data_IF_519644137057
#
_entry.id   IF_519644137057
#
_cell.length_a   1.000
_cell.length_b   1.000
_cell.length_c   1.000
_cell.angle_alpha   90.00
_cell.angle_beta   90.00
_cell.angle_gamma   90.00
#
_symmetry.space_group_name_H-M   'P 1'
#
loop_
_entity.id
_entity.type
_entity.pdbx_description
1 polymer ?
#
# COMPACT_ATOMS: atom_id res chain seq x y z
N UNK A 1 -4.11 -1.95 -17.78
CA UNK A 1 -3.28 -1.82 -16.65
C UNK A 1 -3.69 -1.87 -15.18
N UNK A 2 -3.33 -2.74 -14.26
CA UNK A 2 -3.34 -2.63 -13.11
C UNK A 2 -2.69 -1.66 -12.09
N UNK A 3 -3.87 -0.66 -11.39
CA UNK A 3 -2.74 0.46 -10.63
C UNK A 3 -2.67 -0.51 -9.38
N UNK A 4 -1.52 0.46 -8.54
CA UNK A 4 -1.30 -0.03 -6.65
C UNK A 4 -1.88 1.08 -6.18
N UNK A 5 -2.92 0.65 -5.38
CA UNK A 5 -3.76 1.61 -4.89
C UNK A 5 -3.29 1.79 -2.96
N UNK A 6 -2.89 2.57 -2.66
CA UNK A 6 -2.38 2.88 -0.98
C UNK A 6 -3.74 3.53 -0.33
N UNK A 7 -4.65 2.78 0.80
CA UNK A 7 -5.17 3.26 1.27
C UNK A 7 -4.82 3.11 2.95
N UNK A 8 -5.04 4.37 3.36
CA UNK A 8 -4.12 4.78 5.25
C UNK A 8 -5.59 4.96 5.70
N UNK A 9 -6.60 4.67 7.00
CA UNK A 9 -7.45 4.32 7.52
C UNK A 9 -6.90 5.24 9.06
N UNK A 10 -7.51 5.88 9.46
CA UNK A 10 -7.50 6.23 10.49
C UNK A 10 -8.75 6.16 11.81
N UNK A 11 -7.98 5.72 12.68
CA UNK A 11 -9.12 4.92 13.62
C UNK A 11 -10.42 4.10 13.39
N UNK A 12 -11.26 3.90 13.10
CA UNK A 12 -12.61 3.26 13.12
C UNK A 12 -13.72 3.73 11.70
N UNK A 13 -13.02 4.83 10.67
CA UNK A 13 -13.57 5.29 9.55
C UNK A 13 -13.41 4.58 9.05
N UNK A 14 -14.41 4.14 7.94
CA UNK A 14 -14.70 3.24 6.99
C UNK A 14 -14.15 3.77 5.25
N UNK A 15 -13.70 4.90 5.51
CA UNK A 15 -13.47 5.67 4.44
C UNK A 15 -12.03 5.94 4.24
N UNK A 16 -10.87 5.89 3.52
CA UNK A 16 -9.42 6.42 3.51
C UNK A 16 -9.52 7.33 4.04
N UNK A 17 -8.94 7.40 4.73
CA UNK A 17 -8.27 9.22 4.87
C UNK A 17 -7.55 9.69 4.31
N UNK A 18 -6.44 8.61 3.64
CA UNK A 18 -5.71 9.08 2.03
C UNK A 18 -5.60 8.24 1.07
N UNK A 19 -5.62 8.25 -0.11
CA UNK A 19 -5.59 7.15 -1.27
C UNK A 19 -4.61 7.73 -1.97
N UNK A 20 -3.20 6.77 -1.60
CA UNK A 20 -2.12 6.87 -3.16
C UNK A 20 -2.55 5.85 -4.25
N UNK A 21 -2.23 6.46 -5.64
CA UNK A 21 -2.56 5.67 -6.37
C UNK A 21 -1.65 5.66 -7.39
N UNK A 22 -0.90 4.96 -7.66
CA UNK A 22 0.75 4.24 -8.70
C UNK A 22 0.42 3.27 -9.47
N UNK A 23 0.02 4.48 -10.32
CA UNK A 23 -0.40 4.24 -12.41
C UNK A 23 0.60 2.64 -12.46
N UNK A 24 0.27 1.61 -13.42
CA UNK A 24 1.27 0.67 -13.33
C UNK A 24 1.92 0.91 -14.12
N UNK A 25 2.08 1.46 -15.22
CA UNK A 25 2.97 2.06 -16.09
C UNK A 25 4.05 2.45 -15.68
N UNK A 26 4.08 2.85 -14.81
CA UNK A 26 5.23 4.05 -13.57
C UNK A 26 5.44 3.26 -12.67
N UNK A 27 5.27 1.78 -12.33
CA UNK A 27 5.91 0.84 -11.17
C UNK A 27 7.31 0.96 -10.89
N UNK A 28 7.75 1.06 -11.81
CA UNK A 28 9.39 1.22 -11.65
C UNK A 28 9.72 2.28 -10.91
N UNK A 29 8.94 2.98 -10.68
CA UNK A 29 9.22 4.88 -9.57
C UNK A 29 8.56 4.18 -8.48
N UNK A 30 7.85 3.43 -8.25
CA UNK A 30 6.55 3.50 -7.10
C UNK A 30 7.35 3.52 -5.79
N UNK A 31 8.78 3.23 -5.78
CA UNK A 31 9.34 2.94 -4.17
C UNK A 31 9.37 4.66 -4.37
N UNK A 32 9.01 5.63 -4.92
CA UNK A 32 9.44 7.17 -4.89
C UNK A 32 7.93 8.01 -4.06
N UNK A 33 6.82 6.90 -4.81
CA UNK A 33 5.26 7.67 -4.92
C UNK A 33 5.08 7.25 -3.60
N UNK A 34 5.13 6.10 -3.08
CA UNK A 34 4.86 5.39 -1.57
C UNK A 34 5.54 6.98 -0.63
N UNK A 35 4.42 6.83 0.43
CA UNK A 35 4.74 7.98 1.26
C UNK A 35 5.92 7.60 2.30
N UNK A 36 6.84 8.36 2.70
CA UNK A 36 7.73 7.71 3.66
C UNK A 36 6.95 7.31 4.92
N UNK A 37 6.08 7.70 5.68
CA UNK A 37 5.46 7.36 6.74
C UNK A 37 4.40 5.91 6.56
N UNK A 38 4.07 5.62 5.14
CA UNK A 38 4.11 4.18 4.94
C UNK A 38 4.64 3.28 4.77
N UNK A 39 6.17 3.63 4.00
CA UNK A 39 6.97 2.48 3.90
C UNK A 39 7.88 2.13 5.57
N UNK A 40 7.60 3.03 6.26
CA UNK A 40 7.90 3.22 7.92
C UNK A 40 7.22 2.25 8.35
N UNK A 41 5.89 2.33 8.47
CA UNK A 41 4.99 1.22 9.22
C UNK A 41 4.98 0.26 8.54
N UNK A 42 5.41 -0.08 7.38
CA UNK A 42 5.29 -1.53 6.90
C UNK A 42 6.21 -2.09 6.93
N UNK A 43 7.55 -1.47 6.82
CA UNK A 43 8.96 -1.86 7.34
C UNK A 43 8.91 -2.35 9.03
N UNK A 44 8.23 -1.28 9.91
CA UNK A 44 8.08 -2.08 10.68
C UNK A 44 7.40 -3.29 11.33
N UNK A 45 6.16 -3.81 10.47
CA UNK A 45 5.72 -5.35 10.46
C UNK A 45 6.38 -5.96 9.79
N UNK A 46 7.50 -5.49 9.62
CA UNK A 46 8.57 -6.76 8.51
C UNK A 46 8.18 -7.18 6.99
N UNK A 47 7.21 -5.82 6.43
CA UNK A 47 6.88 -6.11 5.03
C UNK A 47 7.64 -5.14 3.94
N UNK A 48 8.70 -5.81 3.43
CA UNK A 48 9.06 -4.58 2.87
C UNK A 48 8.74 -4.71 1.30
N UNK A 49 8.72 -3.25 1.08
CA UNK A 49 7.60 -2.17 -0.08
C UNK A 49 8.43 -2.56 -1.20
N UNK A 50 9.63 -3.23 -1.36
CA UNK A 50 10.15 -3.31 -2.76
C UNK A 50 9.54 -4.76 -3.26
N UNK A 51 9.41 -5.62 -2.24
CA UNK A 51 8.37 -6.72 -2.75
C UNK A 51 7.18 -6.82 -2.90
N UNK A 52 6.61 -5.98 -2.24
CA UNK A 52 5.08 -5.54 -2.53
C UNK A 52 4.27 -5.18 -4.34
N UNK A 53 5.75 -3.81 -4.41
CA UNK A 53 6.16 -3.47 -5.86
C UNK A 53 6.42 -4.73 -6.89
N UNK A 54 7.07 -5.58 -6.62
CA UNK A 54 7.37 -6.61 -7.73
C UNK A 54 5.98 -7.80 -7.55
N UNK A 55 5.74 -7.91 -6.32
CA UNK A 55 4.50 -8.27 -6.61
C UNK A 55 3.51 -8.20 -7.13
N UNK A 56 3.19 -6.55 -7.50
CA UNK A 56 1.91 -5.98 -7.73
C UNK A 56 2.26 -5.92 -9.44
N UNK A 57 3.56 -5.90 -9.92
CA UNK A 57 3.41 -5.98 -11.08
C UNK A 57 3.53 -7.58 -11.96
N UNK A 58 3.37 -8.74 -11.49
CA UNK A 58 3.01 -9.66 -11.42
C UNK A 58 1.22 -9.78 -12.63
N UNK A 59 1.18 -10.19 -13.16
CA UNK A 59 -0.09 -10.51 -14.17
C UNK A 59 -1.21 -10.91 -13.63
N UNK A 60 -0.71 -11.65 -12.92
CA UNK A 60 -2.10 -12.09 -12.37
C UNK A 60 -2.78 -11.94 -10.57
N UNK A 61 -1.60 -10.98 -10.30
CA UNK A 61 -2.04 -10.69 -9.10
C UNK A 61 -3.05 -9.40 -9.05
N UNK A 62 -4.21 -9.37 -8.52
CA UNK A 62 -5.06 -7.97 -7.87
C UNK A 62 -5.97 -8.83 -6.88
N UNK A 63 -6.45 -8.00 -6.46
CA UNK A 63 -7.14 -7.32 -5.29
C UNK A 63 -6.26 -7.09 -4.25
N UNK A 64 -6.60 -7.73 -2.79
CA UNK A 64 -5.60 -6.63 -1.77
C UNK A 64 -4.59 -7.83 -1.19
N UNK A 65 -3.71 -7.11 -1.12
CA UNK A 65 -1.84 -7.79 -1.08
C UNK A 65 -1.87 -7.70 0.03
N UNK A 66 -1.90 -6.59 1.01
CA UNK A 66 -1.71 -6.04 2.29
C UNK A 66 -2.45 -5.74 2.94
N UNK A 67 -2.87 -5.61 4.42
CA UNK A 67 -3.82 -5.20 5.32
C UNK A 67 -2.89 -5.31 6.56
N UNK A 68 -2.64 -4.16 6.79
CA UNK A 68 -1.80 -3.92 8.36
C UNK A 68 -2.20 -2.78 9.43
N UNK A 69 -2.78 -3.58 10.58
CA UNK A 69 -2.95 -2.21 11.69
C UNK A 69 -2.23 -2.30 12.35
N UNK A 70 -2.00 -0.76 13.07
CA UNK A 70 -1.15 -0.43 14.33
C UNK A 70 -2.29 -0.07 15.58
N UNK A 71 -2.50 -0.88 16.36
CA UNK A 71 -3.76 -0.85 17.68
C UNK A 71 -3.34 0.29 18.40
N UNK A 72 -1.77 0.52 18.62
CA UNK A 72 -1.84 1.89 19.27
C UNK A 72 -1.80 3.12 18.60
N UNK A 73 -2.20 3.06 17.39
CA UNK A 73 -1.84 4.58 17.11
C UNK A 73 -3.28 4.73 15.91
N UNK A 74 -3.89 3.49 16.07
CA UNK A 74 -4.85 3.75 15.32
C UNK A 74 -5.06 3.86 13.91
N UNK A 75 -4.48 3.42 13.35
CA UNK A 75 -4.15 3.38 11.64
C UNK A 75 -4.09 2.29 11.46
N UNK A 76 -4.37 2.07 9.82
CA UNK A 76 -4.45 0.90 9.07
C UNK A 76 -3.59 1.00 7.76
N UNK A 77 -3.15 0.51 7.24
CA UNK A 77 -3.04 0.47 5.54
C UNK A 77 -3.12 -0.97 4.93
N UNK A 78 -4.28 -0.72 3.56
CA UNK A 78 -4.44 -1.38 3.07
C UNK A 78 -3.90 -1.18 1.55
N UNK A 79 -3.17 -2.26 0.70
CA UNK A 79 -2.43 -2.34 -0.16
C UNK A 79 -3.31 -3.35 -1.29
N UNK A 80 -3.81 -2.55 -2.41
CA UNK A 80 -4.17 -3.44 -3.13
C UNK A 80 -3.83 -3.30 -4.71
N UNK A 81 -4.07 -3.97 -5.73
CA UNK A 81 -4.01 -3.84 -7.15
C UNK A 81 -5.31 -3.91 -7.66
N UNK A 82 -5.68 -2.94 -8.38
CA UNK A 82 -6.68 -2.88 -8.71
C UNK A 82 -6.89 -2.18 -10.41
#
# INVERSE_FOLDING_TARGET
MADLKIRIYKGKEKKPEKTITVPGGILKLASRLVPKKAAVFLEEKGIDVKEIIELSQQPDVHGTLVEVEEHKKKERIVISVE
#
